data_IF_963588688448
#
_entry.id   IF_963588688448
#
_cell.length_a   1.000
_cell.length_b   1.000
_cell.length_c   1.000
_cell.angle_alpha   90.00
_cell.angle_beta   90.00
_cell.angle_gamma   90.00
#
_symmetry.space_group_name_H-M   'P 1'
#
loop_
_entity.id
_entity.type
_entity.pdbx_description
1 polymer ?
#
# COMPACT_ATOMS: atom_id res chain seq x y z
N UNK A 1 23.78 24.49 43.35
CA UNK A 1 23.06 23.37 43.06
C UNK A 1 21.92 23.71 41.99
N UNK A 2 22.12 22.78 41.54
CA UNK A 2 21.58 22.83 40.19
C UNK A 2 20.57 21.90 39.70
N UNK A 3 19.05 21.91 39.03
CA UNK A 3 18.23 20.88 39.34
C UNK A 3 18.64 20.02 38.13
N UNK A 4 18.69 18.86 37.76
CA UNK A 4 19.45 17.35 37.52
C UNK A 4 17.97 17.11 36.48
N UNK A 5 18.24 17.20 35.72
CA UNK A 5 17.23 16.36 34.39
C UNK A 5 18.01 14.88 33.85
N UNK A 6 17.16 13.82 33.70
CA UNK A 6 17.64 12.82 33.49
C UNK A 6 17.09 12.40 31.99
N UNK A 7 18.49 12.66 30.84
CA UNK A 7 18.14 12.13 29.60
C UNK A 7 18.29 10.81 29.60
N UNK A 8 16.65 10.13 29.02
CA UNK A 8 16.93 8.57 28.42
C UNK A 8 17.26 8.56 27.35
N UNK A 9 17.18 7.41 26.97
CA UNK A 9 17.61 7.11 25.46
C UNK A 9 16.09 7.10 24.95
N UNK A 10 15.96 7.90 23.67
CA UNK A 10 14.55 8.03 23.09
C UNK A 10 14.43 6.36 22.59
N UNK A 11 15.27 5.11 22.10
CA UNK A 11 14.61 4.07 22.24
C UNK A 11 14.19 3.16 23.13
N UNK A 12 14.23 3.67 24.70
CA UNK A 12 13.56 3.08 25.93
C UNK A 12 12.08 3.61 26.52
N UNK A 13 11.38 4.63 25.64
CA UNK A 13 10.50 4.81 25.84
C UNK A 13 9.27 3.94 25.42
N UNK A 14 9.03 2.93 26.02
CA UNK A 14 8.11 2.36 25.55
C UNK A 14 6.84 2.91 26.32
N UNK A 15 5.29 2.93 25.45
CA UNK A 15 4.26 3.40 25.26
C UNK A 15 3.86 2.20 26.24
N UNK A 16 3.33 2.69 28.12
CA UNK A 16 2.23 2.24 28.63
C UNK A 16 0.91 2.06 28.18
N UNK A 17 0.26 1.21 27.78
CA UNK A 17 -0.78 1.09 26.90
C UNK A 17 -2.41 0.65 27.69
N UNK A 18 -3.45 1.36 28.28
CA UNK A 18 -4.41 1.16 28.87
C UNK A 18 -5.02 -0.13 28.78
N UNK A 19 -5.05 -0.70 30.29
CA UNK A 19 -5.39 -2.00 30.52
C UNK A 19 -7.16 -1.97 30.42
N UNK A 20 -7.59 -2.90 29.44
CA UNK A 20 -8.61 -2.91 29.12
C UNK A 20 -9.35 -3.97 30.57
N UNK A 21 -10.54 -3.35 31.01
CA UNK A 21 -11.87 -3.94 31.59
C UNK A 21 -11.97 -5.06 31.32
N UNK A 22 -11.81 -6.62 32.11
CA UNK A 22 -12.93 -7.34 31.92
C UNK A 22 -13.74 -8.44 32.94
N UNK A 23 -15.02 -8.39 32.74
CA UNK A 23 -15.92 -8.62 34.18
C UNK A 23 -15.83 -10.18 33.76
N UNK A 24 -16.79 -10.49 34.99
CA UNK A 24 -17.01 -11.66 35.74
C UNK A 24 -18.00 -13.03 34.86
N UNK A 25 -17.30 -14.37 35.75
CA UNK A 25 -18.37 -15.62 35.50
C UNK A 25 -17.91 -16.40 34.78
N UNK A 26 -17.39 -17.31 34.92
CA UNK A 26 -17.45 -18.28 35.87
C UNK A 26 -17.27 -20.08 36.00
N UNK A 27 -17.00 -20.50 37.13
CA UNK A 27 -16.97 -22.53 37.01
C UNK A 27 -16.22 -23.14 35.93
N UNK A 28 -15.24 -23.91 35.94
CA UNK A 28 -15.69 -24.90 37.39
C UNK A 28 -14.29 -25.75 37.81
N UNK A 29 -14.20 -26.37 39.16
CA UNK A 29 -13.63 -27.77 39.33
C UNK A 29 -11.70 -28.26 39.29
N UNK A 30 -11.51 -28.00 40.37
CA UNK A 30 -10.48 -29.23 41.03
C UNK A 30 -9.62 -29.59 40.89
N UNK A 31 -8.22 -29.82 41.76
CA UNK A 31 -7.89 -30.48 42.57
C UNK A 31 -6.02 -30.28 43.66
N UNK A 32 -6.74 -29.51 44.79
CA UNK A 32 -5.39 -30.18 45.87
C UNK A 32 -4.29 -30.16 45.56
N UNK A 33 -3.32 -29.99 46.45
CA UNK A 33 -2.53 -30.45 47.60
C UNK A 33 -1.43 -29.07 48.42
N UNK A 34 -2.13 -28.76 49.38
CA UNK A 34 -1.23 -29.55 50.19
C UNK A 34 0.23 -28.61 50.68
N UNK A 35 0.23 -27.71 51.59
CA UNK A 35 0.12 -27.16 52.59
C UNK A 35 1.12 -25.85 53.07
N UNK A 36 1.14 -25.26 53.93
CA UNK A 36 0.30 -24.97 54.91
C UNK A 36 0.51 -23.49 55.54
N UNK A 37 0.01 -22.34 56.21
CA UNK A 37 -0.69 -21.15 57.20
C UNK A 37 1.11 -20.63 57.07
N UNK A 38 1.09 -19.43 57.61
CA UNK A 38 -0.02 -18.53 57.51
C UNK A 38 -0.02 -16.98 57.84
N UNK A 39 -0.41 -16.11 57.71
CA UNK A 39 -0.45 -14.76 57.05
C UNK A 39 -0.51 -13.61 58.23
N UNK A 40 0.65 -12.80 57.82
CA UNK A 40 0.20 -11.46 57.73
C UNK A 40 0.98 -10.55 57.88
N UNK A 41 0.82 -9.61 56.46
CA UNK A 41 0.70 -8.35 56.44
C UNK A 41 0.52 -7.98 54.74
N UNK A 42 -0.39 -8.27 54.09
CA UNK A 42 -0.36 -7.48 52.51
C UNK A 42 -0.51 -5.54 53.32
N UNK A 43 0.01 -4.93 52.55
CA UNK A 43 0.69 -3.64 51.76
C UNK A 43 1.99 -3.27 51.82
N UNK A 44 2.13 -3.17 50.35
CA UNK A 44 2.85 -1.79 49.72
C UNK A 44 2.74 -2.26 48.68
N UNK A 45 2.07 -1.75 47.63
CA UNK A 45 2.08 -1.41 45.99
C UNK A 45 3.36 -1.02 45.47
N UNK A 46 3.53 -1.79 44.48
CA UNK A 46 4.87 -1.67 43.37
C UNK A 46 5.06 -0.05 43.05
N UNK A 47 6.06 0.59 44.33
CA UNK A 47 6.98 1.42 43.44
C UNK A 47 8.22 0.80 43.02
N UNK A 48 8.09 0.87 41.87
CA UNK A 48 9.30 0.23 40.53
C UNK A 48 9.91 1.47 40.72
N UNK A 49 10.70 2.23 41.24
CA UNK A 49 11.68 3.12 41.28
C UNK A 49 12.71 2.87 39.79
N UNK A 50 12.80 2.86 39.21
CA UNK A 50 13.47 3.04 37.85
C UNK A 50 15.03 3.57 38.86
N UNK A 51 15.68 2.90 39.31
CA UNK A 51 17.04 3.12 39.82
C UNK A 51 17.81 4.15 38.33
N UNK A 52 17.51 5.07 38.38
CA UNK A 52 18.84 6.32 37.40
C UNK A 52 19.58 5.84 37.29
N UNK A 53 20.80 5.36 36.76
CA UNK A 53 22.02 5.34 36.81
C UNK A 53 22.65 6.87 36.50
N UNK A 54 23.41 7.71 37.14
CA UNK A 54 23.86 9.47 36.58
C UNK A 54 25.02 8.69 36.09
N UNK A 55 25.19 9.65 35.33
CA UNK A 55 26.98 9.78 34.49
C UNK A 55 27.50 10.37 35.32
N UNK A 56 28.69 10.31 35.46
CA UNK A 56 29.60 11.42 36.74
C UNK A 56 29.81 12.85 35.74
N UNK A 57 29.72 12.91 34.64
CA UNK A 57 29.59 14.21 33.84
C UNK A 57 28.49 14.63 33.05
N UNK A 58 28.07 16.15 33.05
CA UNK A 58 27.25 16.58 32.78
C UNK A 58 27.42 17.76 31.78
N UNK A 59 25.97 18.38 31.57
CA UNK A 59 25.98 19.68 30.54
C UNK A 59 25.19 20.52 30.98
N UNK A 60 25.61 21.64 31.91
CA UNK A 60 24.48 22.46 32.32
C UNK A 60 24.12 23.38 30.80
N UNK A 61 22.81 23.29 30.95
CA UNK A 61 22.08 24.14 30.12
C UNK A 61 21.01 25.00 30.69
N UNK A 62 20.40 26.10 29.61
CA UNK A 62 19.31 26.86 29.78
C UNK A 62 18.17 26.83 29.18
N UNK A 63 16.92 26.64 29.60
CA UNK A 63 15.92 26.33 28.98
C UNK A 63 15.96 27.92 28.03
N UNK A 64 15.66 27.93 26.96
CA UNK A 64 15.05 28.58 26.24
C UNK A 64 13.62 28.85 25.74
N UNK A 65 13.10 28.12 25.43
CA UNK A 65 11.71 27.99 25.29
C UNK A 65 11.55 26.68 25.46
N UNK A 66 9.71 26.63 25.91
CA UNK A 66 8.86 26.04 26.38
C UNK A 66 7.62 25.71 25.44
N UNK A 67 7.15 24.89 24.71
CA UNK A 67 6.12 24.28 23.93
C UNK A 67 5.40 23.40 24.40
N UNK A 68 3.74 23.64 24.01
CA UNK A 68 2.50 22.10 24.57
C UNK A 68 2.64 22.07 23.29
N UNK A 69 2.29 20.47 22.96
CA UNK A 69 2.14 19.69 21.80
C UNK A 69 1.38 19.19 22.65
N UNK A 70 -0.14 19.04 22.09
CA UNK A 70 -1.12 18.35 21.56
C UNK A 70 -1.18 17.53 20.51
N UNK A 71 -1.02 15.74 20.90
CA UNK A 71 -1.27 15.10 20.04
C UNK A 71 -2.67 14.41 19.65
N UNK A 72 -3.73 15.09 18.66
CA UNK A 72 -4.64 14.98 18.27
C UNK A 72 -5.31 13.56 17.78
N UNK A 73 -5.06 12.62 17.98
CA UNK A 73 -5.91 11.28 18.49
C UNK A 73 -6.21 10.86 19.90
N UNK A 74 -4.72 11.14 20.96
CA UNK A 74 -4.52 10.25 22.02
C UNK A 74 -4.82 11.51 23.16
N UNK A 75 -5.31 12.77 22.80
CA UNK A 75 -4.89 13.72 24.08
C UNK A 75 -4.07 13.89 25.19
N UNK A 76 -2.89 13.33 24.46
CA UNK A 76 -1.45 13.07 24.98
C UNK A 76 -0.80 14.33 24.67
N UNK A 77 -0.64 15.45 26.03
CA UNK A 77 0.04 16.23 25.89
C UNK A 77 1.50 16.56 25.98
N UNK A 78 2.17 17.01 25.16
CA UNK A 78 3.89 16.59 25.10
C UNK A 78 4.20 17.84 25.12
N UNK A 79 5.71 18.43 26.31
CA UNK A 79 5.96 19.38 26.19
C UNK A 79 7.39 19.57 25.54
N UNK A 80 7.89 20.02 24.72
CA UNK A 80 9.06 20.22 23.84
C UNK A 80 9.31 21.32 24.62
N UNK A 81 10.77 21.08 25.48
CA UNK A 81 11.82 21.99 25.77
C UNK A 81 13.42 22.22 24.86
N UNK A 82 13.20 23.71 24.33
CA UNK A 82 14.61 23.99 23.85
C UNK A 82 15.51 24.24 24.49
N UNK A 83 16.59 23.71 24.76
CA UNK A 83 17.84 23.90 25.82
C UNK A 83 19.33 24.47 24.62
N UNK A 84 19.80 25.33 26.00
CA UNK A 84 21.16 25.75 25.49
C UNK A 84 22.02 25.25 25.98
N UNK A 85 23.26 24.43 25.42
CA UNK A 85 24.54 23.76 26.34
C UNK A 85 25.04 24.82 26.57
N UNK A 86 25.24 25.36 27.82
CA UNK A 86 26.57 26.33 28.31
C UNK A 86 27.75 25.68 28.35
N UNK A 87 27.80 24.72 29.69
CA UNK A 87 29.42 24.36 30.19
C UNK A 87 29.05 22.43 30.18
N UNK A 88 30.02 22.66 30.27
CA UNK A 88 30.80 20.58 30.67
C UNK A 88 31.07 20.70 32.43
N UNK A 89 30.55 20.22 32.86
CA UNK A 89 30.70 19.95 34.51
C UNK A 89 31.11 18.29 34.86
N UNK A 90 31.69 18.54 36.23
CA UNK A 90 31.75 17.01 37.04
C UNK A 90 30.73 16.88 38.18
N UNK A 91 29.92 15.68 38.57
CA UNK A 91 29.21 15.66 39.44
C UNK A 91 30.21 15.50 40.74
N UNK A 92 30.44 16.29 41.93
CA UNK A 92 30.86 15.98 42.70
C UNK A 92 30.04 15.00 43.75
N UNK A 93 28.78 15.46 44.27
CA UNK A 93 27.70 15.33 45.12
C UNK A 93 26.54 15.38 44.54
N UNK A 94 25.93 13.80 44.26
CA UNK A 94 24.24 14.12 44.45
C UNK A 94 23.57 13.67 45.51
N UNK A 95 22.52 14.69 45.58
CA UNK A 95 21.83 14.99 46.87
C UNK A 95 20.15 14.90 46.15
N UNK A 96 19.20 14.37 47.25
CA UNK A 96 17.69 14.83 46.47
C UNK A 96 16.68 15.29 47.49
N UNK A 97 16.33 16.56 46.65
CA UNK A 97 15.20 17.62 47.62
C UNK A 97 14.12 17.20 46.82
N UNK A 98 12.94 16.39 47.58
CA UNK A 98 11.92 16.77 47.42
C UNK A 98 11.21 15.61 45.90
N UNK A 99 11.13 16.28 44.90
CA UNK A 99 10.42 16.49 43.60
C UNK A 99 11.80 15.66 42.54
N UNK A 100 12.66 16.67 43.00
CA UNK A 100 14.32 16.82 41.94
C UNK A 100 15.43 16.53 42.77
N UNK A 101 16.13 15.63 41.55
CA UNK A 101 17.69 15.75 42.46
C UNK A 101 18.68 17.18 42.10
N UNK A 102 19.13 17.66 43.00
CA UNK A 102 20.22 18.52 43.06
C UNK A 102 21.83 17.95 43.31
N UNK A 103 22.48 18.34 42.03
CA UNK A 103 24.09 18.27 42.30
C UNK A 103 24.79 19.31 43.06
N UNK A 104 26.20 19.14 43.51
CA UNK A 104 27.13 20.44 43.91
C UNK A 104 28.25 19.85 42.29
N UNK A 105 28.46 20.11 41.35
CA UNK A 105 28.80 20.56 39.84
C UNK A 105 30.58 21.19 40.55
N UNK A 106 31.56 21.00 39.32
CA UNK A 106 32.44 21.37 39.23
C UNK A 106 33.00 21.55 38.20
N UNK A 107 33.02 22.82 37.04
CA UNK A 107 33.28 23.33 35.75
C UNK A 107 34.30 22.49 35.26
N UNK A 108 34.20 21.89 34.05
CA UNK A 108 35.31 21.01 33.21
C UNK A 108 36.01 22.34 31.80
N UNK A 109 35.17 23.58 31.95
CA UNK A 109 35.56 24.13 30.70
C UNK A 109 37.25 24.83 31.05
N UNK A 110 37.97 24.81 30.29
CA UNK A 110 39.35 25.37 30.53
C UNK A 110 39.48 27.06 30.52
N UNK A 111 40.30 27.85 31.41
CA UNK A 111 40.27 29.20 31.69
C UNK A 111 40.63 29.44 29.90
N UNK A 112 40.84 31.11 29.47
CA UNK A 112 41.05 31.37 28.67
C UNK A 112 42.72 31.34 28.23
N UNK A 113 43.15 31.45 29.49
CA UNK A 113 44.71 31.57 29.44
C UNK A 113 45.04 30.05 28.82
N UNK A 114 44.41 28.91 29.28
CA UNK A 114 44.74 27.61 29.11
C UNK A 114 44.47 27.27 27.43
N UNK A 115 43.11 27.70 26.90
CA UNK A 115 42.83 27.70 25.34
C UNK A 115 43.83 28.69 24.27
N UNK A 116 43.97 29.48 24.62
CA UNK A 116 44.97 30.45 24.07
C UNK A 116 46.76 29.94 23.69
N UNK A 117 46.86 28.73 24.92
CA UNK A 117 48.17 27.75 25.02
C UNK A 117 47.34 26.79 23.69
N UNK A 118 46.90 26.19 24.42
CA UNK A 118 46.89 25.10 23.05
C UNK A 118 46.36 25.50 21.77
N UNK A 119 45.57 26.33 22.19
CA UNK A 119 45.73 27.24 20.13
C UNK A 119 46.74 27.36 19.74
N UNK A 120 47.81 27.55 20.12
CA UNK A 120 49.49 27.59 20.05
C UNK A 120 49.60 26.32 19.49
N UNK A 121 49.27 25.55 19.69
CA UNK A 121 50.28 24.15 19.86
C UNK A 121 50.05 23.50 18.41
N UNK A 122 51.29 23.06 17.94
CA UNK A 122 50.91 22.77 16.24
C UNK A 122 50.09 21.97 16.15
N UNK A 123 50.04 20.31 16.66
CA UNK A 123 49.08 19.54 17.02
C UNK A 123 47.63 19.98 16.60
N UNK A 124 47.39 20.85 17.74
CA UNK A 124 46.36 21.25 17.94
C UNK A 124 46.09 22.00 16.26
N UNK A 125 46.83 22.87 15.61
CA UNK A 125 46.31 23.21 14.71
C UNK A 125 46.20 22.74 13.88
N UNK A 126 46.95 21.15 13.29
CA UNK A 126 46.93 20.24 12.62
C UNK A 126 45.69 19.47 12.85
N UNK A 127 45.20 19.12 13.65
CA UNK A 127 43.91 18.40 14.01
C UNK A 127 42.78 19.41 13.58
N UNK A 128 43.19 20.79 13.42
CA UNK A 128 41.85 22.29 13.44
C UNK A 128 41.50 22.14 12.06
N UNK A 129 43.08 21.72 11.69
CA UNK A 129 43.23 21.95 9.79
C UNK A 129 42.15 20.93 9.31
N UNK A 130 42.50 19.66 9.41
CA UNK A 130 42.11 18.42 9.28
C UNK A 130 40.32 18.36 9.45
N UNK A 131 40.34 18.76 10.98
CA UNK A 131 38.57 18.86 11.38
C UNK A 131 37.60 19.99 10.34
N UNK A 132 38.34 21.37 9.99
CA UNK A 132 37.63 22.03 8.93
C UNK A 132 37.47 21.62 7.67
N UNK A 133 38.69 20.89 7.24
CA UNK A 133 38.73 20.67 5.51
C UNK A 133 37.25 19.30 5.18
N UNK A 134 37.23 18.11 6.35
CA UNK A 134 36.38 16.75 6.47
C UNK A 134 35.04 17.78 6.69
N UNK A 135 34.65 18.84 7.59
CA UNK A 135 33.62 19.62 7.91
C UNK A 135 32.67 20.59 6.58
N UNK A 136 34.11 20.84 5.94
CA UNK A 136 33.55 21.56 5.02
C UNK A 136 33.38 20.82 3.63
N UNK A 137 34.13 19.51 3.72
CA UNK A 137 33.55 18.52 2.58
C UNK A 137 32.17 18.18 2.74
N UNK A 138 31.73 17.59 4.34
CA UNK A 138 30.52 17.27 4.59
C UNK A 138 29.33 18.24 4.18
N UNK A 139 30.05 19.65 4.38
CA UNK A 139 28.72 20.68 4.63
C UNK A 139 28.69 20.88 2.66
N UNK A 140 29.66 20.53 1.89
CA UNK A 140 29.45 20.76 0.41
C UNK A 140 28.67 19.99 -0.63
N UNK A 141 28.72 18.62 0.32
CA UNK A 141 27.90 17.47 -0.27
C UNK A 141 26.34 17.45 0.18
N UNK A 142 26.19 17.96 1.42
CA UNK A 142 24.85 17.94 2.15
C UNK A 142 24.29 19.63 1.27
N UNK A 143 24.65 20.46 1.32
CA UNK A 143 24.54 21.55 0.04
C UNK A 143 23.94 21.35 -1.09
N UNK A 144 24.51 20.74 -1.99
CA UNK A 144 24.15 19.98 -3.12
C UNK A 144 22.84 19.40 -3.53
N UNK A 145 23.06 18.61 -1.50
CA UNK A 145 21.44 17.28 -2.24
C UNK A 145 20.29 18.52 -1.88
N UNK A 146 20.32 19.12 -0.60
CA UNK A 146 19.41 20.41 0.14
C UNK A 146 19.01 21.24 -0.54
N UNK A 147 19.78 21.82 -1.73
CA UNK A 147 19.86 23.14 -2.11
C UNK A 147 19.39 24.21 -1.83
N UNK A 148 20.27 24.51 -0.34
CA UNK A 148 20.06 25.14 0.91
C UNK A 148 21.54 25.99 1.22
N UNK A 149 21.15 27.19 0.85
CA UNK A 149 22.91 28.10 0.60
C UNK A 149 23.02 28.21 1.79
N UNK A 150 24.48 28.11 1.92
CA UNK A 150 25.69 28.87 2.80
C UNK A 150 25.55 29.55 4.06
N UNK A 151 24.35 29.48 5.02
CA UNK A 151 24.51 29.40 6.34
C UNK A 151 25.72 28.90 6.71
N UNK A 152 25.94 27.47 6.62
CA UNK A 152 26.59 26.64 7.57
C UNK A 152 28.45 26.81 7.00
N UNK A 153 28.59 27.68 5.69
CA UNK A 153 29.84 27.74 5.84
C UNK A 153 30.08 28.56 6.71
N UNK A 154 29.53 29.82 7.02
CA UNK A 154 30.03 30.54 7.67
C UNK A 154 30.45 30.56 9.38
N UNK A 155 29.75 29.58 9.33
CA UNK A 155 29.55 28.89 10.97
C UNK A 155 31.43 28.62 11.05
N UNK A 156 31.60 28.08 9.89
CA UNK A 156 33.27 27.25 10.11
C UNK A 156 34.10 28.33 9.94
N UNK A 157 33.88 29.66 9.99
CA UNK A 157 34.88 30.82 9.78
C UNK A 157 35.06 31.68 11.20
N UNK A 158 33.73 31.54 11.87
CA UNK A 158 33.12 32.36 12.63
C UNK A 158 33.69 31.71 14.15
N UNK A 159 33.25 30.71 14.26
CA UNK A 159 33.19 30.16 15.04
C UNK A 159 34.55 29.24 15.98
N UNK A 160 34.71 29.16 16.49
CA UNK A 160 36.43 28.21 17.43
C UNK A 160 35.91 26.54 17.23
N UNK A 161 37.11 25.80 16.34
CA UNK A 161 36.74 24.71 16.41
C UNK A 161 36.57 23.71 17.07
N UNK A 162 37.30 24.27 18.58
CA UNK A 162 36.56 22.81 19.70
C UNK A 162 34.93 23.46 20.07
N UNK A 163 34.38 24.32 19.74
CA UNK A 163 32.64 24.66 19.68
C UNK A 163 32.11 23.90 18.04
N UNK A 164 32.99 23.82 17.04
CA UNK A 164 32.40 23.50 16.20
C UNK A 164 32.46 21.96 15.94
N UNK A 165 33.22 21.76 17.11
CA UNK A 165 33.19 19.95 16.84
C UNK A 165 31.88 19.30 17.71
N UNK A 166 31.47 20.02 18.66
CA UNK A 166 30.06 20.17 19.41
C UNK A 166 29.29 20.09 18.72
N UNK A 167 29.05 21.32 17.95
CA UNK A 167 27.92 21.67 17.33
C UNK A 167 27.50 20.51 15.83
N UNK A 168 28.45 20.11 15.64
CA UNK A 168 28.56 19.18 14.35
C UNK A 168 27.89 17.52 14.94
N UNK A 169 28.59 17.44 15.85
CA UNK A 169 28.19 15.98 17.12
C UNK A 169 27.08 15.94 17.10
N UNK A 170 26.53 16.90 17.70
CA UNK A 170 24.75 17.45 18.13
C UNK A 170 24.29 17.51 17.26
N UNK A 171 24.59 17.95 15.69
CA UNK A 171 23.75 17.65 14.53
C UNK A 171 23.39 16.25 14.18
N UNK A 172 24.75 15.24 14.30
CA UNK A 172 24.39 13.99 14.29
C UNK A 172 23.71 12.86 15.38
N UNK A 173 22.99 11.92 14.61
CA UNK A 173 22.18 10.64 15.20
C UNK A 173 22.96 9.86 15.34
N UNK A 174 23.82 9.88 16.65
CA UNK A 174 25.13 8.75 16.67
C UNK A 174 24.46 8.44 18.09
N UNK A 175 24.89 6.95 18.72
CA UNK A 175 24.64 6.21 19.71
C UNK A 175 24.70 7.46 21.18
N UNK A 176 23.86 6.79 22.34
CA UNK A 176 24.18 7.26 23.62
C UNK A 176 25.58 7.45 24.11
N UNK A 177 26.11 5.91 23.65
CA UNK A 177 27.40 6.29 24.07
C UNK A 177 28.75 6.66 23.65
N UNK A 178 28.25 7.10 22.09
CA UNK A 178 29.27 8.40 21.60
C UNK A 178 28.99 9.28 21.77
N UNK A 179 27.94 9.71 22.28
CA UNK A 179 27.07 11.41 22.97
C UNK A 179 27.99 10.98 24.33
N UNK A 180 28.12 10.08 25.14
CA UNK A 180 28.64 9.99 26.09
C UNK A 180 30.07 10.17 26.37
N UNK A 181 30.65 9.47 25.18
CA UNK A 181 32.47 9.37 25.15
C UNK A 181 32.69 10.75 24.75
N UNK A 182 31.91 11.57 23.90
CA UNK A 182 32.73 12.90 23.64
C UNK A 182 31.97 14.09 24.49
N UNK A 183 31.33 13.84 25.33
CA UNK A 183 31.40 14.38 26.80
C UNK A 183 32.20 14.44 27.69
N UNK A 184 32.65 13.18 28.07
CA UNK A 184 34.28 12.79 28.31
C UNK A 184 35.31 13.08 27.75
N UNK A 185 35.44 13.28 26.73
CA UNK A 185 36.87 13.87 26.53
C UNK A 185 36.20 15.35 26.49
N UNK A 186 37.41 15.67 27.80
CA UNK A 186 37.48 17.59 28.20
C UNK A 186 38.63 17.67 27.67
N UNK A 187 39.68 17.09 26.91
CA UNK A 187 41.22 17.58 26.21
C UNK A 187 40.58 17.91 24.92
N UNK A 188 40.54 19.35 24.44
CA UNK A 188 40.11 19.55 22.99
C UNK A 188 40.65 18.75 21.98
N UNK A 189 42.89 18.53 22.25
CA UNK A 189 42.35 17.64 21.16
C UNK A 189 42.18 16.09 20.74
N UNK A 190 41.82 15.70 22.10
CA UNK A 190 41.09 14.21 21.89
C UNK A 190 39.90 14.57 21.57
N UNK A 191 38.84 15.81 21.71
CA UNK A 191 37.77 15.95 21.22
C UNK A 191 37.91 15.64 19.69
N UNK A 192 38.48 16.94 18.90
CA UNK A 192 38.67 17.53 17.89
C UNK A 192 39.06 16.10 16.57
N UNK A 193 39.89 14.70 17.45
CA UNK A 193 40.67 13.88 17.16
C UNK A 193 39.26 12.72 16.70
N UNK A 194 38.19 12.69 17.81
CA UNK A 194 36.65 12.01 17.73
C UNK A 194 35.70 12.43 17.08
N UNK A 195 35.86 14.26 16.84
CA UNK A 195 34.80 14.29 16.34
C UNK A 195 35.17 14.49 14.31
N UNK A 196 36.81 14.43 14.52
CA UNK A 196 37.18 14.10 12.70
C UNK A 196 36.75 12.59 12.55
N UNK A 197 36.29 11.91 13.41
CA UNK A 197 36.25 10.21 12.82
C UNK A 197 34.84 10.05 12.42
N UNK A 198 34.09 10.87 13.46
CA UNK A 198 32.67 10.87 13.83
C UNK A 198 32.26 11.54 12.66
N UNK A 199 32.70 12.81 11.59
CA UNK A 199 32.60 13.19 10.56
C UNK A 199 32.88 12.68 9.58
N UNK A 200 33.75 12.33 9.36
CA UNK A 200 34.26 11.19 8.47
C UNK A 200 33.74 10.03 7.71
N UNK A 201 33.07 9.39 9.25
CA UNK A 201 32.15 7.89 9.17
C UNK A 201 30.71 8.33 8.63
N UNK A 202 30.33 9.82 9.32
CA UNK A 202 29.01 9.81 8.26
C UNK A 202 29.22 10.31 6.70
N UNK A 203 30.54 10.85 6.55
CA UNK A 203 30.70 11.27 4.78
C UNK A 203 31.03 10.12 4.43
N UNK A 204 31.54 9.19 4.50
CA UNK A 204 31.79 7.63 3.95
C UNK A 204 30.74 7.09 3.72
N UNK A 205 29.54 7.23 4.52
CA UNK A 205 27.53 6.55 4.76
C UNK A 205 27.42 7.35 3.62
N UNK A 206 27.27 8.63 3.37
CA UNK A 206 26.97 9.45 2.50
C UNK A 206 27.08 8.66 0.95
N UNK A 207 28.87 8.75 0.74
CA UNK A 207 29.29 9.01 -0.47
C UNK A 207 29.28 6.96 -0.71
N UNK A 208 28.76 6.05 0.36
CA UNK A 208 28.60 4.63 -0.17
C UNK A 208 26.79 5.04 -0.43
N UNK A 209 25.99 5.43 -0.04
CA UNK A 209 24.88 5.49 -0.10
C UNK A 209 24.30 6.48 -1.48
N UNK A 210 25.40 7.02 -2.08
CA UNK A 210 25.66 7.82 -3.63
C UNK A 210 25.67 6.59 -4.66
N UNK A 211 26.70 6.35 -3.88
CA UNK A 211 27.51 4.61 -5.04
C UNK A 211 26.36 3.82 -5.16
N UNK A 212 25.62 3.69 -4.13
CA UNK A 212 24.41 2.46 -4.36
C UNK A 212 23.54 3.25 -5.37
N UNK A 213 23.17 4.29 -4.92
CA UNK A 213 21.82 5.17 -5.39
C UNK A 213 22.35 5.27 -7.18
N UNK A 214 23.56 5.42 -7.47
CA UNK A 214 24.49 5.27 -9.04
C UNK A 214 24.48 4.08 -9.57
N UNK A 215 24.47 2.90 -8.99
CA UNK A 215 24.39 1.80 -9.05
C UNK A 215 22.80 1.13 -9.48
N UNK A 216 22.05 1.78 -8.43
CA UNK A 216 20.71 1.14 -8.63
C UNK A 216 19.98 2.00 -9.93
N UNK A 217 20.06 3.56 -10.12
CA UNK A 217 19.67 3.99 -10.85
C UNK A 217 20.29 3.25 -12.18
N UNK A 218 21.61 3.05 -12.28
CA UNK A 218 22.36 2.18 -13.41
C UNK A 218 21.47 1.03 -14.15
N UNK A 219 21.49 0.48 -12.79
CA UNK A 219 20.97 -1.12 -12.78
C UNK A 219 19.66 -1.54 -13.03
N UNK A 220 18.64 -0.48 -12.81
CA UNK A 220 17.29 -0.46 -12.84
C UNK A 220 16.80 0.25 -14.14
N UNK A 221 17.09 -1.08 -15.15
CA UNK A 221 16.43 -1.20 -16.65
C UNK A 221 14.49 -0.60 -16.02
N UNK A 222 14.30 -0.14 -17.44
CA UNK A 222 12.75 0.45 -17.11
C UNK A 222 11.76 -0.42 -16.41
N UNK A 223 12.35 -2.03 -16.66
CA UNK A 223 11.60 -2.76 -16.40
C UNK A 223 11.19 -3.00 -15.01
N UNK A 224 12.17 -3.14 -14.44
CA UNK A 224 12.36 -3.41 -12.87
C UNK A 224 11.83 -2.05 -12.14
N UNK A 225 12.56 -0.67 -12.70
CA UNK A 225 11.72 0.81 -12.11
C UNK A 225 10.20 0.32 -12.39
N UNK A 226 9.55 0.19 -13.73
CA UNK A 226 8.01 -0.02 -13.90
C UNK A 226 7.90 -0.96 -12.85
N UNK A 227 8.23 -2.49 -12.20
CA UNK A 227 8.03 -3.56 -11.14
C UNK A 227 8.13 -2.61 -10.01
N UNK A 228 9.11 -2.17 -9.56
CA UNK A 228 8.71 -1.44 -8.18
C UNK A 228 7.71 -0.23 -8.26
N UNK A 229 7.19 0.75 -9.14
CA UNK A 229 6.25 1.38 -9.27
C UNK A 229 4.90 0.82 -9.20
N UNK A 230 4.45 -0.61 -10.04
CA UNK A 230 3.56 -1.05 -9.21
C UNK A 230 3.77 -1.22 -8.22
N UNK A 231 4.80 -1.95 -7.42
CA UNK A 231 4.79 -2.40 -5.81
C UNK A 231 3.94 -1.34 -5.20
N UNK A 232 4.84 -0.49 -5.47
CA UNK A 232 4.83 0.79 -4.20
C UNK A 232 3.24 1.06 -4.72
N UNK A 233 2.51 1.49 -5.95
CA UNK A 233 1.58 1.71 -6.22
C UNK A 233 0.76 0.66 -5.42
N UNK A 234 0.78 -0.15 -5.23
CA UNK A 234 -0.12 -1.53 -4.73
C UNK A 234 0.13 -1.53 -3.25
N UNK A 235 0.91 -1.04 -2.84
CA UNK A 235 1.12 -0.68 -1.22
C UNK A 235 0.44 0.57 -0.59
N UNK A 236 0.65 1.82 -1.67
CA UNK A 236 -0.40 3.24 -1.46
C UNK A 236 -1.53 2.47 -1.59
N UNK A 237 -1.94 1.32 -2.56
CA UNK A 237 -3.28 1.58 -2.62
C UNK A 237 -3.98 0.66 -0.90
N UNK A 238 -3.49 -0.43 -0.51
CA UNK A 238 -3.46 -1.39 0.14
C UNK A 238 -3.79 -0.45 1.90
N UNK A 239 -2.68 0.45 1.76
CA UNK A 239 -2.88 2.10 3.03
C UNK A 239 -3.76 3.12 2.86
N UNK A 240 -4.60 3.11 1.56
CA UNK A 240 -5.91 3.48 1.26
C UNK A 240 -6.76 2.90 1.28
N UNK A 241 -6.92 1.93 1.89
CA UNK A 241 -8.05 0.93 1.77
C UNK A 241 -8.79 0.48 0.76
N UNK A 242 -8.27 0.62 -0.87
CA UNK A 242 -8.99 0.58 -1.95
C UNK A 242 -8.52 -1.13 -1.88
N UNK A 243 -9.23 -2.12 -1.82
CA UNK A 243 -9.67 -3.22 -1.77
C UNK A 243 -9.41 -3.91 -2.93
N UNK A 244 -8.05 -5.13 -2.81
CA UNK A 244 -7.60 -5.64 -3.86
C UNK A 244 -8.38 -6.57 -4.46
N UNK A 245 -9.54 -6.99 -3.97
CA UNK A 245 -10.60 -7.47 -4.64
C UNK A 245 -10.86 -6.91 -5.99
N UNK A 246 -11.27 -5.73 -5.68
CA UNK A 246 -11.15 -4.72 -7.10
C UNK A 246 -10.32 -5.33 -8.55
N UNK A 247 -9.45 -5.15 -8.20
CA UNK A 247 -8.41 -5.52 -9.15
C UNK A 247 -8.19 -6.75 -9.65
N UNK A 248 -8.30 -7.64 -8.92
CA UNK A 248 -8.42 -9.41 -9.70
C UNK A 248 -9.55 -9.27 -10.33
N UNK A 249 -10.99 -8.90 -9.87
CA UNK A 249 -11.55 -9.19 -10.29
C UNK A 249 -11.90 -8.44 -11.79
N UNK A 250 -11.01 -7.36 -12.28
CA UNK A 250 -10.98 -6.20 -13.55
C UNK A 250 -9.32 -7.35 -14.32
N UNK A 251 -8.78 -8.48 -13.62
CA UNK A 251 -8.01 -8.96 -14.65
C UNK A 251 -8.95 -10.29 -14.78
N UNK A 252 -9.65 -10.87 -13.93
CA UNK A 252 -10.34 -11.85 -14.36
C UNK A 252 -11.60 -11.49 -15.77
N UNK A 253 -11.82 -10.11 -15.62
CA UNK A 253 -12.48 -10.10 -16.86
C UNK A 253 -11.61 -9.61 -18.13
N UNK A 254 -10.45 -9.00 -17.72
CA UNK A 254 -9.65 -8.90 -19.27
C UNK A 254 -9.64 -10.38 -19.74
N UNK A 255 -9.15 -11.44 -18.78
CA UNK A 255 -8.66 -12.95 -19.35
C UNK A 255 -9.72 -13.66 -19.65
N UNK A 256 -10.87 -13.46 -19.37
CA UNK A 256 -12.19 -13.66 -19.98
C UNK A 256 -12.51 -13.14 -21.32
N UNK A 257 -12.51 -11.85 -21.30
CA UNK A 257 -12.35 -11.10 -23.16
C UNK A 257 -11.40 -11.33 -24.37
N UNK A 258 -10.04 -12.09 -23.63
CA UNK A 258 -9.18 -12.37 -23.85
C UNK A 258 -10.07 -13.68 -24.84
N UNK A 259 -10.41 -14.99 -23.96
CA UNK A 259 -10.73 -15.94 -24.56
C UNK A 259 -12.08 -16.13 -24.87
N UNK A 260 -12.78 -15.00 -25.53
CA UNK A 260 -13.58 -15.14 -25.73
C UNK A 260 -13.77 -14.86 -27.33
N UNK A 261 -12.81 -15.10 -28.54
CA UNK A 261 -11.95 -14.89 -29.27
C UNK A 261 -13.06 -13.86 -30.14
N UNK A 262 -12.82 -12.16 -29.66
CA UNK A 262 -13.48 -11.47 -30.04
C UNK A 262 -13.23 -11.18 -31.69
N UNK A 263 -13.56 -10.33 -32.16
CA UNK A 263 -12.87 -9.87 -33.75
C UNK A 263 -12.06 -8.79 -33.53
N UNK A 264 -11.21 -8.06 -34.47
CA UNK A 264 -9.98 -7.54 -34.12
C UNK A 264 -10.74 -6.17 -33.83
N UNK A 265 -11.68 -5.29 -35.01
CA UNK A 265 -12.49 -4.34 -34.86
C UNK A 265 -13.06 -4.33 -33.26
N UNK A 266 -13.54 -5.22 -32.63
CA UNK A 266 -14.42 -5.31 -31.39
C UNK A 266 -13.15 -5.31 -30.46
N UNK A 267 -12.21 -6.12 -30.39
CA UNK A 267 -11.16 -5.99 -29.69
C UNK A 267 -10.67 -5.20 -29.13
N UNK A 268 -10.29 -4.09 -30.27
CA UNK A 268 -9.72 -2.77 -29.85
C UNK A 268 -10.73 -1.95 -29.54
N UNK A 269 -11.80 -1.91 -29.11
CA UNK A 269 -12.97 -1.35 -29.00
C UNK A 269 -13.12 -1.89 -27.23
N UNK A 270 -13.24 -2.82 -27.40
CA UNK A 270 -13.22 -3.51 -26.06
C UNK A 270 -12.18 -3.04 -24.93
N UNK A 271 -10.51 -3.30 -25.47
CA UNK A 271 -9.64 -3.03 -24.49
C UNK A 271 -9.33 -1.52 -24.45
N UNK A 272 -9.89 -0.17 -25.55
CA UNK A 272 -10.11 0.70 -25.50
C UNK A 272 -10.99 1.13 -24.16
N UNK A 273 -12.03 0.57 -23.81
CA UNK A 273 -12.82 0.78 -22.69
C UNK A 273 -12.85 0.54 -20.94
N UNK A 274 -11.56 -1.35 -21.60
CA UNK A 274 -11.33 -1.58 -20.44
C UNK A 274 -10.33 -0.80 -19.87
N UNK A 275 -9.10 -0.13 -20.59
CA UNK A 275 -8.41 0.54 -19.85
C UNK A 275 -8.80 2.12 -19.90
N UNK A 276 -10.13 2.39 -19.93
CA UNK A 276 -10.71 3.52 -19.99
C UNK A 276 -11.96 3.34 -17.86
N UNK A 277 -11.76 1.80 -17.52
CA UNK A 277 -12.81 1.10 -16.48
C UNK A 277 -11.42 1.08 -15.39
N UNK A 278 -10.42 0.74 -15.96
CA UNK A 278 -9.22 0.64 -15.07
C UNK A 278 -8.50 1.78 -14.39
N UNK A 279 -9.04 3.29 -14.97
CA UNK A 279 -8.83 4.65 -14.23
C UNK A 279 -9.50 5.16 -13.73
N UNK A 280 -10.82 4.55 -13.51
CA UNK A 280 -12.21 5.45 -12.90
C UNK A 280 -12.11 4.48 -11.56
N UNK A 281 -12.60 5.35 -10.60
CA UNK A 281 -12.94 4.40 -9.19
C UNK A 281 -14.04 3.97 -9.51
N UNK A 282 -14.78 2.68 -8.40
CA UNK A 282 -15.58 2.22 -8.64
C UNK A 282 -17.01 2.95 -8.10
N UNK A 283 -17.06 3.82 -7.02
CA UNK A 283 -17.62 5.08 -6.59
C UNK A 283 -17.36 5.92 -7.91
N UNK A 284 -17.39 6.17 -9.06
CA UNK A 284 -17.96 7.05 -10.00
C UNK A 284 -18.67 6.55 -11.01
N UNK A 285 -20.08 7.47 -11.26
CA UNK A 285 -21.07 7.20 -11.93
C UNK A 285 -20.74 7.00 -13.42
N UNK A 286 -21.23 5.73 -14.07
CA UNK A 286 -20.98 4.92 -14.99
C UNK A 286 -19.76 3.72 -14.43
N UNK A 287 -18.99 3.74 -13.71
CA UNK A 287 -18.34 2.58 -13.57
C UNK A 287 -18.89 1.23 -13.62
N UNK A 288 -20.10 0.83 -12.66
CA UNK A 288 -21.01 -0.25 -12.91
C UNK A 288 -21.72 -0.30 -14.68
N UNK A 289 -22.43 0.65 -15.26
CA UNK A 289 -22.77 0.81 -16.75
C UNK A 289 -21.52 0.15 -17.73
N UNK A 290 -20.59 0.66 -17.46
CA UNK A 290 -18.84 0.32 -18.48
C UNK A 290 -18.76 -1.25 -18.17
N UNK A 291 -18.82 -1.48 -16.95
CA UNK A 291 -18.52 -2.59 -16.09
C UNK A 291 -19.06 -4.04 -17.00
N UNK A 292 -20.25 -3.96 -16.88
CA UNK A 292 -21.56 -4.74 -17.45
C UNK A 292 -21.74 -4.70 -18.49
N UNK A 293 -21.48 -3.42 -19.57
CA UNK A 293 -20.69 -3.37 -20.76
C UNK A 293 -19.78 -4.69 -20.95
N UNK A 294 -18.94 -4.57 -20.76
CA UNK A 294 -17.39 -5.11 -21.00
C UNK A 294 -17.76 -6.97 -20.84
N UNK A 295 -18.46 -7.13 -19.56
CA UNK A 295 -19.23 -8.18 -19.29
C UNK A 295 -19.79 -9.23 -20.15
N UNK A 296 -20.88 -8.08 -20.71
CA UNK A 296 -21.71 -8.50 -22.33
C UNK A 296 -20.81 -8.54 -23.33
N UNK A 297 -20.05 -8.06 -23.34
CA UNK A 297 -19.10 -8.51 -24.64
C UNK A 297 -18.50 -9.72 -24.55
N UNK A 298 -17.78 -9.97 -22.82
CA UNK A 298 -17.03 -10.87 -22.73
C UNK A 298 -18.10 -12.20 -23.06
N UNK A 299 -19.24 -12.51 -22.91
CA UNK A 299 -20.48 -13.50 -22.90
C UNK A 299 -20.80 -13.73 -23.98
N UNK A 300 -20.23 -13.04 -25.39
CA UNK A 300 -20.94 -13.19 -26.80
C UNK A 300 -20.33 -14.30 -27.01
N UNK A 301 -21.09 -14.84 -27.68
CA UNK A 301 -20.38 -16.29 -28.50
C UNK A 301 -19.58 -15.73 -29.76
N UNK A 302 -18.73 -15.29 -29.64
CA UNK A 302 -17.62 -14.56 -31.27
C UNK A 302 -16.77 -15.57 -32.02
N UNK A 303 -16.78 -16.56 -31.43
CA UNK A 303 -15.94 -17.52 -32.08
C UNK A 303 -16.51 -19.11 -31.71
N UNK A 304 -17.46 -19.40 -31.06
CA UNK A 304 -18.28 -20.72 -30.53
C UNK A 304 -19.39 -20.63 -31.48
N UNK A 305 -19.06 -21.68 -32.30
CA UNK A 305 -19.94 -22.64 -33.23
C UNK A 305 -20.45 -23.81 -32.48
N UNK A 306 -21.73 -24.36 -32.50
CA UNK A 306 -22.30 -25.37 -32.12
C UNK A 306 -21.83 -26.11 -33.50
N UNK A 307 -20.87 -27.49 -33.47
CA UNK A 307 -20.09 -28.52 -33.85
C UNK A 307 -21.74 -28.36 -35.51
N UNK A 308 -20.92 -28.37 -37.09
CA UNK A 308 -22.47 -29.08 -37.60
C UNK A 308 -22.18 -30.29 -37.96
N UNK A 309 -22.96 -30.27 -37.33
CA UNK A 309 -23.57 -32.19 -37.74
C UNK A 309 -24.22 -32.39 -39.70
N UNK A 310 -23.17 -33.40 -39.92
CA UNK A 310 -24.23 -33.41 -41.01
C UNK A 310 -25.53 -33.43 -40.84
N UNK A 311 -26.17 -32.96 -42.09
CA UNK A 311 -27.95 -33.15 -41.58
C UNK A 311 -28.54 -34.14 -42.50
N UNK A 312 -28.58 -35.20 -41.75
CA UNK A 312 -29.27 -36.05 -42.00
C UNK A 312 -30.91 -36.11 -42.33
N UNK A 313 -31.43 -36.09 -42.86
CA UNK A 313 -32.59 -35.87 -43.88
C UNK A 313 -33.92 -37.27 -43.33
N UNK A 314 -32.85 -38.60 -43.03
CA UNK A 314 -33.98 -39.36 -42.69
C UNK A 314 -34.18 -39.69 -41.22
N UNK A 315 -33.20 -39.45 -40.73
CA UNK A 315 -33.05 -39.11 -39.19
C UNK A 315 -33.71 -38.10 -38.94
N UNK A 316 -33.61 -36.59 -39.53
CA UNK A 316 -34.76 -35.65 -38.82
C UNK A 316 -36.11 -36.05 -39.11
N UNK A 317 -36.54 -36.37 -40.07
CA UNK A 317 -37.79 -37.31 -40.53
C UNK A 317 -38.38 -38.10 -39.47
N UNK A 318 -37.59 -39.19 -38.94
CA UNK A 318 -37.73 -40.28 -38.11
C UNK A 318 -37.72 -39.46 -36.60
N UNK A 319 -37.27 -38.31 -36.51
CA UNK A 319 -37.29 -37.63 -35.24
C UNK A 319 -38.88 -36.51 -34.74
N UNK A 320 -38.94 -36.16 -36.31
CA UNK A 320 -40.13 -34.88 -36.28
C UNK A 320 -41.32 -36.07 -36.02
N UNK A 321 -41.14 -37.09 -37.05
CA UNK A 321 -42.36 -38.62 -36.70
C UNK A 321 -42.52 -38.86 -35.49
N UNK A 322 -41.29 -39.24 -34.28
CA UNK A 322 -41.26 -39.39 -33.01
C UNK A 322 -41.95 -38.69 -32.28
N UNK A 323 -41.77 -37.45 -32.35
CA UNK A 323 -42.02 -36.21 -31.69
C UNK A 323 -43.25 -35.59 -31.53
N UNK A 324 -43.84 -35.65 -32.56
CA UNK A 324 -45.12 -34.63 -33.29
C UNK A 324 -46.39 -36.04 -33.84
N UNK A 325 -47.31 -36.49 -33.39
CA UNK A 325 -48.58 -37.36 -34.27
C UNK A 325 -49.10 -36.50 -35.38
N UNK A 326 -49.23 -37.28 -36.30
CA UNK A 326 -49.58 -36.49 -37.29
C UNK A 326 -49.12 -35.30 -37.91
N UNK A 327 -49.68 -34.52 -38.52
CA UNK A 327 -49.10 -33.11 -39.37
C UNK A 327 -47.71 -33.46 -40.89
N UNK A 328 -48.30 -34.44 -41.63
CA UNK A 328 -47.97 -35.31 -42.77
C UNK A 328 -47.27 -33.80 -43.50
N UNK A 329 -48.22 -33.13 -43.80
CA UNK A 329 -47.93 -31.76 -44.86
C UNK A 329 -46.93 -31.19 -44.25
N UNK A 330 -47.02 -30.33 -43.05
CA UNK A 330 -46.45 -29.61 -42.15
C UNK A 330 -44.49 -30.35 -41.96
N UNK A 331 -44.72 -31.57 -41.81
CA UNK A 331 -43.44 -32.02 -41.53
C UNK A 331 -42.65 -32.41 -43.31
N UNK A 332 -43.21 -32.92 -43.73
CA UNK A 332 -42.95 -32.66 -45.52
C UNK A 332 -42.43 -31.39 -45.90
N UNK A 333 -43.13 -30.40 -45.41
CA UNK A 333 -42.42 -29.16 -45.61
C UNK A 333 -41.18 -28.55 -44.68
N UNK A 334 -41.10 -29.13 -43.71
CA UNK A 334 -40.25 -28.99 -42.96
C UNK A 334 -38.51 -30.03 -43.01
N UNK A 335 -39.08 -30.99 -43.95
CA UNK A 335 -37.70 -31.66 -44.73
C UNK A 335 -37.40 -31.26 -45.80
N UNK A 336 -38.14 -30.66 -46.44
CA UNK A 336 -37.79 -29.82 -48.09
C UNK A 336 -37.08 -28.57 -47.82
N UNK A 337 -38.05 -28.09 -46.59
CA UNK A 337 -36.60 -26.50 -45.96
C UNK A 337 -35.41 -26.85 -45.72
N UNK A 338 -35.00 -28.28 -44.95
CA UNK A 338 -34.10 -28.84 -44.74
C UNK A 338 -33.48 -29.07 -45.98
N UNK A 339 -33.25 -29.94 -46.34
CA UNK A 339 -32.99 -30.50 -47.62
C UNK A 339 -32.26 -29.12 -48.50
N UNK A 340 -32.90 -27.92 -48.96
CA UNK A 340 -32.58 -26.72 -49.66
C UNK A 340 -31.59 -26.30 -48.64
N UNK A 341 -31.25 -26.36 -47.22
CA UNK A 341 -30.48 -25.68 -46.52
C UNK A 341 -29.27 -26.59 -46.67
N UNK A 342 -29.70 -27.87 -46.75
CA UNK A 342 -28.21 -29.43 -47.15
C UNK A 342 -27.31 -28.87 -48.27
N UNK A 343 -28.35 -28.61 -49.51
CA UNK A 343 -27.57 -28.38 -50.65
C UNK A 343 -26.50 -26.96 -50.54
N UNK A 344 -27.15 -25.78 -50.07
CA UNK A 344 -26.83 -24.21 -49.52
C UNK A 344 -26.95 -23.83 -48.60
N UNK A 345 -25.97 -24.05 -47.45
CA UNK A 345 -25.85 -23.59 -46.06
C UNK A 345 -26.05 -22.08 -45.75
N UNK A 346 -24.91 -21.90 -47.00
CA UNK A 346 -24.70 -20.13 -47.44
C UNK A 346 -26.06 -19.20 -47.99
N UNK A 347 -27.13 -19.50 -48.48
CA UNK A 347 -28.46 -19.63 -48.86
C UNK A 347 -29.06 -18.68 -47.83
N UNK A 348 -29.17 -17.23 -48.34
CA UNK A 348 -30.53 -16.65 -47.32
C UNK A 348 -32.00 -17.02 -47.79
N UNK A 349 -32.39 -18.03 -47.14
CA UNK A 349 -33.46 -18.67 -47.54
C UNK A 349 -34.55 -17.58 -46.59
N UNK A 350 -35.87 -18.52 -46.80
CA UNK A 350 -37.10 -17.89 -46.24
C UNK A 350 -37.02 -18.23 -44.57
N UNK A 351 -37.76 -17.27 -43.84
CA UNK A 351 -38.02 -17.91 -42.52
C UNK A 351 -38.88 -18.89 -42.19
N UNK A 352 -38.94 -19.80 -41.72
CA UNK A 352 -40.36 -20.54 -41.25
C UNK A 352 -41.00 -20.20 -40.12
N UNK A 353 -41.98 -19.82 -41.20
CA UNK A 353 -42.99 -18.90 -40.05
C UNK A 353 -44.61 -20.40 -39.97
N UNK A 354 -44.51 -20.60 -38.41
CA UNK A 354 -45.98 -21.47 -38.24
C UNK A 354 -47.51 -20.50 -37.75
N UNK A 355 -48.59 -20.78 -38.29
CA UNK A 355 -49.42 -20.08 -38.00
C UNK A 355 -50.86 -21.58 -37.77
N UNK A 356 -51.22 -21.08 -36.56
CA UNK A 356 -52.64 -22.07 -36.16
C UNK A 356 -52.71 -21.18 -35.15
N UNK A 357 -54.04 -22.18 -34.24
CA UNK A 357 -54.85 -21.99 -32.93
C UNK A 357 -53.30 -21.95 -32.28
N UNK A 358 -53.48 -21.32 -30.67
CA UNK A 358 -53.13 -21.95 -29.24
C UNK A 358 -52.99 -23.55 -29.13
N UNK A 359 -51.61 -23.92 -28.20
CA UNK A 359 -51.86 -25.31 -27.89
C UNK A 359 -51.64 -26.84 -29.53
N UNK A 360 -51.72 -26.14 -30.41
CA UNK A 360 -51.01 -27.21 -31.78
C UNK A 360 -49.34 -27.76 -31.82
N UNK A 361 -48.92 -27.39 -30.86
CA UNK A 361 -47.57 -27.69 -31.17
C UNK A 361 -46.29 -26.96 -31.81
N UNK A 362 -46.30 -25.61 -32.11
CA UNK A 362 -45.59 -24.89 -32.77
C UNK A 362 -44.14 -24.71 -32.41
N UNK A 363 -43.97 -24.64 -31.08
CA UNK A 363 -42.96 -24.59 -30.65
C UNK A 363 -41.92 -25.51 -30.32
N UNK A 364 -42.92 -26.45 -29.88
CA UNK A 364 -42.25 -27.86 -30.08
C UNK A 364 -41.76 -28.66 -31.11
N UNK A 365 -42.34 -27.97 -32.18
CA UNK A 365 -41.99 -28.74 -33.23
C UNK A 365 -40.57 -27.82 -33.87
N UNK A 366 -40.42 -26.36 -33.82
CA UNK A 366 -39.18 -25.99 -33.33
C UNK A 366 -38.26 -26.21 -31.89
N UNK A 367 -38.28 -26.59 -31.75
CA UNK A 367 -37.32 -27.33 -30.59
C UNK A 367 -37.25 -28.65 -31.24
N UNK A 368 -37.71 -29.42 -31.73
CA UNK A 368 -37.41 -30.63 -32.30
C UNK A 368 -36.82 -30.69 -34.03
N UNK A 369 -36.70 -29.57 -34.60
CA UNK A 369 -36.39 -28.68 -35.51
C UNK A 369 -34.55 -28.51 -35.12
N UNK A 370 -34.71 -27.54 -34.14
CA UNK A 370 -33.39 -27.43 -33.01
C UNK A 370 -32.17 -28.93 -33.12
N UNK A 371 -33.24 -29.62 -32.72
CA UNK A 371 -32.93 -30.95 -31.69
C UNK A 371 -32.23 -31.90 -32.84
N UNK A 372 -32.74 -31.87 -34.30
CA UNK A 372 -32.47 -32.84 -35.25
C UNK A 372 -31.26 -31.75 -35.81
N UNK A 373 -31.02 -30.52 -36.35
CA UNK A 373 -29.64 -30.05 -36.84
C UNK A 373 -28.32 -30.16 -35.53
N UNK A 374 -28.73 -30.48 -34.32
CA UNK A 374 -27.87 -30.14 -33.39
C UNK A 374 -27.62 -29.24 -32.47
N UNK A 375 -28.39 -28.05 -32.72
CA UNK A 375 -28.77 -26.92 -32.64
C UNK A 375 -29.01 -26.29 -31.05
N UNK A 376 -28.08 -25.31 -30.35
CA UNK A 376 -29.03 -24.97 -29.48
C UNK A 376 -30.33 -24.35 -29.40
N UNK A 377 -31.41 -24.82 -28.96
CA UNK A 377 -32.90 -24.20 -28.83
C UNK A 377 -32.86 -22.98 -28.15
N UNK A 378 -33.07 -21.65 -28.42
CA UNK A 378 -33.63 -20.29 -27.57
C UNK A 378 -35.04 -19.84 -28.47
N UNK A 379 -35.61 -19.48 -27.30
CA UNK A 379 -37.32 -19.05 -27.57
C UNK A 379 -37.06 -17.19 -27.05
N UNK A 380 -37.22 -16.50 -27.96
CA UNK A 380 -37.64 -15.27 -27.49
C UNK A 380 -39.17 -14.65 -28.27
N UNK A 381 -39.77 -14.23 -26.83
CA UNK A 381 -41.51 -13.75 -26.87
C UNK A 381 -41.31 -12.95 -27.41
N UNK A 382 -42.15 -12.32 -28.77
CA UNK A 382 -42.63 -11.07 -29.32
C UNK A 382 -43.57 -10.62 -28.64
N UNK A 383 -44.45 -11.59 -27.84
CA UNK A 383 -46.21 -11.24 -27.25
C UNK A 383 -45.47 -9.44 -26.35
N UNK A 384 -46.59 -8.64 -26.39
CA UNK A 384 -46.16 -7.46 -25.61
C UNK A 384 -45.03 -6.64 -25.89
N UNK A 385 -44.66 -6.83 -27.23
CA UNK A 385 -43.10 -6.03 -27.44
C UNK A 385 -43.97 -4.59 -28.68
N UNK A 386 -43.65 -3.67 -27.81
CA UNK A 386 -44.28 -2.26 -28.38
C UNK A 386 -43.02 -1.24 -28.78
N UNK A 387 -41.80 -1.69 -28.91
CA UNK A 387 -41.16 -0.93 -28.53
C UNK A 387 -39.73 -1.02 -29.19
N UNK A 388 -39.27 -0.72 -30.00
CA UNK A 388 -37.94 -1.61 -31.04
C UNK A 388 -36.55 -1.62 -29.98
N UNK A 389 -36.30 -0.58 -28.86
CA UNK A 389 -35.60 -0.91 -27.69
C UNK A 389 -35.81 -2.58 -27.23
N UNK A 390 -36.97 -3.29 -27.56
CA UNK A 390 -36.95 -3.98 -26.53
C UNK A 390 -35.97 -5.30 -27.34
N UNK A 391 -36.36 -5.41 -28.98
CA UNK A 391 -35.73 -5.92 -29.39
C UNK A 391 -33.52 -5.81 -29.51
N UNK A 392 -33.75 -4.47 -29.60
CA UNK A 392 -32.44 -3.66 -29.73
C UNK A 392 -31.57 -3.40 -28.78
N UNK A 393 -32.18 -3.01 -27.57
CA UNK A 393 -31.76 -2.64 -26.27
C UNK A 393 -31.48 -1.11 -26.51
N UNK A 394 -31.30 -0.51 -25.57
CA UNK A 394 -31.39 1.06 -25.42
C UNK A 394 -29.83 1.52 -25.48
N UNK A 395 -29.71 2.78 -25.97
CA UNK A 395 -28.33 3.12 -26.18
C UNK A 395 -27.47 3.59 -24.28
N UNK A 396 -26.37 3.26 -24.39
CA UNK A 396 -25.56 2.73 -22.91
C UNK A 396 -25.67 4.17 -22.28
N UNK A 397 -26.20 5.63 -23.02
CA UNK A 397 -26.29 6.26 -22.33
C UNK A 397 -26.82 6.89 -21.09
N UNK A 398 -27.98 5.93 -21.06
CA UNK A 398 -28.68 6.02 -19.48
C UNK A 398 -28.64 5.50 -18.86
N UNK A 399 -28.48 5.53 -17.09
CA UNK A 399 -27.83 4.59 -15.98
C UNK A 399 -29.71 3.61 -16.24
N UNK A 400 -29.08 2.13 -16.23
CA UNK A 400 -30.11 1.19 -16.20
C UNK A 400 -30.48 0.96 -17.79
N UNK A 401 -29.42 1.31 -18.74
CA UNK A 401 -29.81 0.92 -20.30
C UNK A 401 -29.25 -1.14 -20.80
N UNK A 402 -30.45 -1.61 -20.34
CA UNK A 402 -30.18 -2.83 -20.94
C UNK A 402 -29.70 -3.47 -22.45
N UNK A 403 -29.15 -4.39 -22.50
CA UNK A 403 -29.08 -5.18 -24.10
C UNK A 403 -30.64 -5.47 -24.68
N UNK A 404 -31.02 -5.83 -25.84
CA UNK A 404 -32.22 -5.92 -26.06
C UNK A 404 -32.42 -8.02 -26.09
N UNK A 405 -33.72 -8.23 -26.38
CA UNK A 405 -34.03 -9.39 -26.07
C UNK A 405 -33.12 -10.17 -26.99
N UNK A 406 -32.74 -9.98 -28.16
CA UNK A 406 -32.05 -11.05 -29.09
C UNK A 406 -30.80 -11.13 -28.93
N UNK A 407 -29.95 -9.92 -27.79
CA UNK A 407 -28.42 -9.87 -27.55
C UNK A 407 -28.33 -11.33 -26.22
N UNK A 408 -29.70 -10.78 -25.15
CA UNK A 408 -29.67 -11.31 -24.27
C UNK A 408 -30.11 -12.70 -24.82
N UNK A 409 -30.63 -13.56 -25.23
CA UNK A 409 -31.17 -14.84 -26.49
C UNK A 409 -29.63 -15.39 -26.46
N UNK A 410 -28.99 -14.58 -27.28
CA UNK A 410 -27.28 -15.18 -27.89
C UNK A 410 -26.82 -14.82 -26.64
N UNK A 411 -26.34 -14.41 -25.53
CA UNK A 411 -25.17 -14.86 -24.21
C UNK A 411 -25.31 -16.22 -24.44
N UNK A 412 -23.84 -16.56 -23.92
CA UNK A 412 -24.07 -18.09 -23.49
C UNK A 412 -24.30 -18.19 -21.83
N UNK A 413 -25.98 -18.20 -21.41
CA UNK A 413 -25.87 -19.02 -20.35
C UNK A 413 -25.31 -20.36 -20.45
N UNK A 414 -24.48 -20.34 -19.46
CA UNK A 414 -24.00 -21.64 -19.21
C UNK A 414 -25.48 -22.06 -18.36
N UNK A 415 -26.02 -23.02 -19.25
CA UNK A 415 -27.40 -23.76 -18.71
C UNK A 415 -26.60 -24.83 -18.26
N UNK A 416 -26.35 -25.19 -16.59
CA UNK A 416 -26.54 -25.91 -15.97
C UNK A 416 -27.26 -26.79 -16.33
#
# INVERSE_FOLDING_TARGET
MIGILPVRDAAEVKPVGPTMSQGLDSLDQSSKLQGGSSDSHKLDAKNQNDVVHWHNRGVAARALHLSRGVEKPSGRVTYIVVLEGLCRFSVQELSTRGTYHTARISSLEMTKTEMEQVEQDPDFIMLSRQFKATAMELISLLEQKQKTGGRTKVLLETVPVHKLADIFVASFEISFEEQLSMLDSVDPKVRLSKATELVDRHLQSIRVAEKISQKVEGQLSKSQKEFLLRQQMRAIKEELGDDDDDEDDLEALERKMESAGMPQNIWKHSHRELRRLKKMQPQQPGYSSSRAYLELLADLPWQKASKEIELDLRAAQERLDRDHYGLVKVKQRIIEYLAVRKLKPDARGPVLCFVGPPGVGKTSLASSIASALGRKFVRISLGGVKDEADIRGHRRTYIGSMPGRLIDGLKVHNST
#
